data_IF_879922664307
#
_entry.id   IF_879922664307
#
_cell.length_a   1.000
_cell.length_b   1.000
_cell.length_c   1.000
_cell.angle_alpha   90.00
_cell.angle_beta   90.00
_cell.angle_gamma   90.00
#
_symmetry.space_group_name_H-M   'P 1'
#
loop_
_entity.id
_entity.type
_entity.pdbx_description
1 polymer ?
#
# COMPACT_ATOMS: atom_id res chain seq x y z
N UNK A 1 -38.23 52.52 -20.45
CA UNK A 1 -37.48 50.79 -19.84
C UNK A 1 -37.80 51.21 -18.61
N UNK A 2 -38.45 49.52 -18.25
CA UNK A 2 -39.66 49.11 -17.47
C UNK A 2 -38.69 49.24 -16.02
N UNK A 3 -39.27 49.96 -15.32
CA UNK A 3 -39.65 49.72 -13.49
C UNK A 3 -39.66 47.99 -13.21
N UNK A 4 -40.13 47.04 -14.27
CA UNK A 4 -40.31 45.93 -13.75
C UNK A 4 -38.85 44.95 -13.82
N UNK A 5 -38.44 45.45 -14.53
CA UNK A 5 -36.78 44.50 -15.30
C UNK A 5 -35.84 45.10 -14.14
N UNK A 6 -36.05 46.28 -13.74
CA UNK A 6 -34.33 46.50 -12.29
C UNK A 6 -34.73 45.93 -11.17
N UNK A 7 -36.40 45.19 -10.30
CA UNK A 7 -36.52 44.46 -9.69
C UNK A 7 -36.49 42.62 -9.65
N UNK A 8 -36.67 42.36 -10.90
CA UNK A 8 -35.74 41.19 -11.33
C UNK A 8 -34.20 41.10 -11.71
N UNK A 9 -33.46 41.71 -11.66
CA UNK A 9 -31.88 41.72 -11.79
C UNK A 9 -31.31 41.73 -10.45
N UNK A 10 -31.84 42.63 -9.42
CA UNK A 10 -31.67 43.10 -7.99
C UNK A 10 -31.98 41.64 -7.01
N UNK A 11 -32.85 40.65 -7.25
CA UNK A 11 -33.70 39.81 -6.48
C UNK A 11 -32.42 38.79 -6.60
N UNK A 12 -32.46 38.34 -8.30
CA UNK A 12 -31.56 36.79 -8.91
C UNK A 12 -30.10 37.31 -8.15
N UNK A 13 -29.68 38.43 -8.18
CA UNK A 13 -28.22 38.74 -7.52
C UNK A 13 -28.09 38.43 -6.12
N UNK A 14 -29.25 39.06 -5.45
CA UNK A 14 -29.18 38.43 -3.73
C UNK A 14 -29.08 36.96 -3.47
N UNK A 15 -30.15 36.58 -4.35
CA UNK A 15 -30.07 34.88 -4.22
C UNK A 15 -28.19 34.21 -4.30
N UNK A 16 -27.76 34.52 -5.64
CA UNK A 16 -26.52 34.16 -6.23
C UNK A 16 -25.50 34.31 -4.78
N UNK A 17 -25.31 35.77 -4.17
CA UNK A 17 -24.54 35.90 -3.58
C UNK A 17 -24.66 35.56 -1.99
N UNK A 18 -26.13 35.22 -1.74
CA UNK A 18 -26.83 34.40 -0.55
C UNK A 18 -26.07 32.40 -0.99
N UNK A 19 -26.12 32.13 -2.06
CA UNK A 19 -25.51 30.46 -2.31
C UNK A 19 -24.18 30.85 -1.91
N UNK A 20 -23.38 31.68 -2.95
CA UNK A 20 -21.81 31.46 -2.70
C UNK A 20 -21.15 31.99 -1.64
N UNK A 21 -22.27 33.19 -0.46
CA UNK A 21 -21.44 33.28 0.81
C UNK A 21 -22.16 32.04 1.88
N UNK A 22 -22.65 31.13 1.60
CA UNK A 22 -23.32 29.55 2.32
C UNK A 22 -22.18 28.59 2.07
N UNK A 23 -21.88 28.79 0.74
CA UNK A 23 -20.97 27.57 0.62
C UNK A 23 -19.31 28.07 0.86
N UNK A 24 -19.16 29.01 0.47
CA UNK A 24 -17.89 29.36 1.22
C UNK A 24 -18.01 29.76 2.98
N UNK A 25 -18.71 30.02 3.21
CA UNK A 25 -18.91 29.70 5.07
C UNK A 25 -19.18 28.07 5.62
N UNK A 26 -19.57 27.12 4.57
CA UNK A 26 -19.50 25.75 4.93
C UNK A 26 -17.73 25.62 4.47
N UNK A 27 -17.64 26.11 3.59
CA UNK A 27 -16.28 25.35 3.02
C UNK A 27 -15.46 25.74 3.89
N UNK A 28 -15.22 26.57 4.81
CA UNK A 28 -14.63 27.23 5.55
C UNK A 28 -14.49 26.44 7.31
N UNK A 29 -15.81 25.85 7.62
CA UNK A 29 -16.34 25.21 8.11
C UNK A 29 -15.45 23.69 8.12
N UNK A 30 -15.78 23.18 6.82
CA UNK A 30 -15.04 22.16 6.39
C UNK A 30 -13.95 22.44 6.92
N UNK A 31 -12.85 23.23 6.20
CA UNK A 31 -11.76 23.38 6.26
C UNK A 31 -10.80 23.35 7.64
N UNK A 32 -11.72 24.05 9.08
CA UNK A 32 -11.64 24.42 9.95
C UNK A 32 -11.78 23.40 10.52
N UNK A 33 -12.06 22.01 10.06
CA UNK A 33 -12.39 20.78 11.09
C UNK A 33 -10.79 19.97 11.09
N UNK A 34 -10.42 19.46 12.65
CA UNK A 34 -8.86 19.60 12.79
C UNK A 34 -9.00 17.61 11.49
N UNK A 35 -9.69 17.08 11.32
CA UNK A 35 -9.35 15.85 10.39
C UNK A 35 -8.99 16.56 9.24
N UNK A 36 -9.74 17.52 8.52
CA UNK A 36 -9.39 17.55 7.20
C UNK A 36 -8.14 18.59 7.86
N UNK A 37 -8.09 19.69 8.40
CA UNK A 37 -6.40 20.47 9.02
C UNK A 37 -5.32 18.93 8.66
N UNK A 38 -5.74 17.88 9.30
CA UNK A 38 -4.71 17.08 9.90
C UNK A 38 -4.16 15.91 8.00
N UNK A 39 -5.39 15.63 7.46
CA UNK A 39 -5.21 15.44 6.04
C UNK A 39 -4.22 16.66 5.03
N UNK A 40 -4.20 17.79 5.09
CA UNK A 40 -3.84 18.41 4.10
C UNK A 40 -2.17 18.52 4.99
N UNK A 41 -2.05 18.20 6.13
CA UNK A 41 -0.90 18.66 6.37
C UNK A 41 -0.15 17.20 5.99
N UNK A 42 -1.28 15.78 5.92
CA UNK A 42 -0.34 15.02 5.22
C UNK A 42 -0.13 14.86 4.10
N UNK A 43 -1.04 15.22 3.12
CA UNK A 43 -0.60 15.68 1.64
C UNK A 43 0.66 16.61 1.76
N UNK A 44 0.67 17.73 2.14
CA UNK A 44 1.85 18.65 2.15
C UNK A 44 2.73 17.91 2.90
N UNK A 45 3.18 17.26 3.29
CA UNK A 45 4.15 16.28 4.02
C UNK A 45 4.81 15.29 2.81
N UNK A 46 3.43 14.76 2.20
CA UNK A 46 3.67 13.74 1.35
C UNK A 46 4.38 14.69 -0.22
N UNK A 47 3.86 15.79 -0.44
CA UNK A 47 4.56 16.33 -1.38
C UNK A 47 5.80 16.97 -1.14
N UNK A 48 6.09 17.74 0.30
CA UNK A 48 7.29 18.09 0.06
C UNK A 48 8.36 17.09 0.42
N UNK A 49 7.86 15.53 0.87
CA UNK A 49 9.28 14.52 0.62
C UNK A 49 9.22 14.16 -0.88
N UNK A 50 8.64 14.62 -1.71
CA UNK A 50 8.83 13.95 -3.20
C UNK A 50 7.98 12.53 -2.72
N UNK A 51 6.82 12.40 -2.26
CA UNK A 51 6.41 10.83 -1.90
C UNK A 51 5.72 10.64 -3.77
N UNK A 52 5.64 11.47 -4.63
CA UNK A 52 5.25 11.04 -6.05
C UNK A 52 6.55 10.05 -6.70
N UNK A 53 7.56 10.77 -6.31
CA UNK A 53 8.88 10.43 -6.66
C UNK A 53 9.59 9.01 -6.12
N UNK A 54 9.13 8.96 -4.77
CA UNK A 54 9.33 7.74 -4.30
C UNK A 54 8.28 6.80 -4.67
N UNK A 55 6.99 7.08 -4.89
CA UNK A 55 5.77 6.13 -5.18
C UNK A 55 6.39 6.02 -6.81
N UNK A 56 6.76 6.47 -7.83
CA UNK A 56 7.52 6.37 -9.35
C UNK A 56 8.60 5.08 -9.33
N UNK A 57 9.41 5.37 -8.06
CA UNK A 57 10.61 4.68 -8.02
C UNK A 57 10.19 2.96 -7.02
N UNK A 58 9.13 3.00 -6.24
CA UNK A 58 8.32 1.82 -6.10
C UNK A 58 8.14 1.33 -7.05
N UNK A 59 6.74 1.62 -8.14
CA UNK A 59 6.16 0.94 -8.85
C UNK A 59 7.08 0.98 -9.79
N UNK A 60 8.30 1.13 -10.37
CA UNK A 60 9.06 0.26 -11.28
C UNK A 60 9.67 -0.82 -10.64
N UNK A 61 10.44 -0.93 -9.33
CA UNK A 61 11.09 -1.73 -8.61
C UNK A 61 9.89 -3.19 -8.43
N UNK A 62 8.47 -2.34 -8.21
CA UNK A 62 7.73 -3.65 -8.08
C UNK A 62 7.24 -4.32 -9.04
N UNK A 63 7.02 -3.79 -10.66
CA UNK A 63 7.15 -3.62 -11.98
C UNK A 63 8.28 -5.14 -12.31
N UNK A 64 9.48 -4.68 -12.14
CA UNK A 64 10.66 -5.45 -12.14
C UNK A 64 11.29 -6.53 -11.44
N UNK A 65 10.34 -6.88 -10.15
CA UNK A 65 10.41 -7.84 -9.15
C UNK A 65 8.86 -8.83 -9.28
N UNK A 66 8.34 -8.91 -10.59
CA UNK A 66 7.04 -9.38 -10.71
C UNK A 66 7.53 -10.58 -11.69
N UNK A 67 8.77 -10.73 -12.88
CA UNK A 67 8.98 -11.80 -13.48
C UNK A 67 10.00 -12.74 -12.39
N UNK A 68 10.77 -12.46 -11.64
CA UNK A 68 11.53 -13.46 -9.92
C UNK A 68 10.57 -13.59 -9.79
N UNK A 69 9.43 -12.88 -9.28
CA UNK A 69 8.65 -13.94 -8.29
C UNK A 69 7.78 -14.18 -9.22
N UNK A 70 7.38 -14.86 -10.55
CA UNK A 70 6.85 -15.97 -11.57
C UNK A 70 7.24 -17.02 -11.30
N UNK A 71 8.76 -16.95 -11.89
CA UNK A 71 9.92 -17.42 -11.97
C UNK A 71 10.01 -18.64 -10.95
N UNK A 72 10.17 -17.80 -9.29
CA UNK A 72 10.21 -19.06 -8.34
C UNK A 72 8.44 -19.30 -8.07
N UNK A 73 7.29 -18.77 -8.54
CA UNK A 73 6.21 -19.34 -8.45
C UNK A 73 5.96 -20.44 -9.40
N UNK A 74 6.50 -20.65 -10.20
CA UNK A 74 6.51 -21.27 -11.77
C UNK A 74 7.52 -22.67 -11.12
N UNK A 75 8.87 -22.76 -10.19
CA UNK A 75 9.23 -23.24 -10.42
C UNK A 75 8.68 -24.17 -9.06
N UNK A 76 8.24 -23.43 -8.13
CA UNK A 76 7.39 -24.11 -6.55
C UNK A 76 6.62 -24.99 -7.46
N UNK A 77 5.62 -24.45 -8.56
CA UNK A 77 4.41 -25.24 -8.90
C UNK A 77 4.92 -26.32 -9.83
N UNK A 78 6.51 -26.19 -10.47
CA UNK A 78 6.79 -27.55 -11.15
C UNK A 78 7.48 -28.35 -10.14
N UNK A 79 7.75 -27.87 -8.91
CA UNK A 79 8.00 -29.10 -7.87
C UNK A 79 7.04 -29.73 -7.03
N UNK A 80 6.02 -28.98 -6.95
CA UNK A 80 4.45 -29.92 -6.22
C UNK A 80 4.29 -31.00 -7.24
N UNK A 81 4.25 -30.64 -8.92
CA UNK A 81 3.72 -31.28 -9.95
C UNK A 81 4.19 -32.24 -9.71
N UNK A 82 6.00 -32.53 -10.00
CA UNK A 82 6.38 -33.37 -10.11
C UNK A 82 6.75 -34.62 -8.47
N UNK A 83 6.48 -33.96 -7.01
CA UNK A 83 6.28 -34.47 -6.10
C UNK A 83 4.83 -35.19 -6.07
N UNK A 84 3.85 -34.68 -7.25
CA UNK A 84 2.00 -36.04 -6.96
C UNK A 84 2.05 -35.86 -8.04
N UNK A 85 2.86 -37.18 -8.82
CA UNK A 85 2.52 -37.15 -10.14
C UNK A 85 1.16 -37.60 -10.50
N UNK A 86 -0.01 -38.00 -10.06
CA UNK A 86 -1.62 -38.24 -9.42
C UNK A 86 -2.02 -36.63 -9.84
N UNK A 87 -1.52 -35.61 -9.34
CA UNK A 87 -2.17 -34.00 -10.07
C UNK A 87 -1.84 -33.67 -11.16
N UNK A 88 -0.48 -34.10 -11.48
CA UNK A 88 0.08 -33.72 -13.28
C UNK A 88 -0.79 -34.48 -14.04
N UNK A 89 -0.95 -35.81 -13.81
CA UNK A 89 -2.15 -36.65 -14.65
C UNK A 89 -3.56 -36.12 -14.86
N UNK A 90 -3.94 -35.68 -13.93
CA UNK A 90 -5.31 -35.17 -13.81
C UNK A 90 -5.15 -33.85 -14.65
N UNK A 91 -4.36 -33.04 -14.00
CA UNK A 91 -4.06 -31.89 -14.79
C UNK A 91 -4.25 -31.70 -16.77
N UNK A 92 -3.56 -32.60 -17.08
CA UNK A 92 -3.01 -32.94 -18.15
C UNK A 92 -4.12 -33.67 -18.73
N UNK A 93 -5.26 -34.61 -18.66
CA UNK A 93 -5.99 -34.74 -18.69
C UNK A 93 -7.61 -34.36 -18.58
N UNK A 94 -7.33 -32.98 -17.85
CA UNK A 94 -8.65 -31.86 -17.88
C UNK A 94 -7.98 -31.12 -18.78
N UNK A 95 -7.05 -30.64 -18.86
CA UNK A 95 -6.50 -29.67 -19.64
C UNK A 95 -6.89 -30.28 -21.22
N UNK A 96 -6.36 -31.59 -21.68
CA UNK A 96 -6.62 -31.70 -23.16
C UNK A 96 -8.37 -31.83 -23.30
N UNK A 97 -9.25 -31.85 -21.98
CA UNK A 97 -10.88 -32.45 -22.20
C UNK A 97 -11.26 -30.55 -22.32
N UNK A 98 -10.52 -29.95 -21.68
CA UNK A 98 -11.52 -28.65 -21.64
C UNK A 98 -11.19 -27.74 -23.01
N UNK A 99 -9.65 -28.08 -23.24
CA UNK A 99 -9.11 -26.80 -24.15
C UNK A 99 -8.80 -27.21 -25.72
N UNK A 100 -8.92 -26.52 -26.79
CA UNK A 100 -9.23 -26.56 -27.96
C UNK A 100 -7.72 -27.61 -27.94
N UNK A 101 -7.59 -28.24 -29.24
CA UNK A 101 -6.16 -29.10 -29.15
C UNK A 101 -5.08 -28.37 -29.51
N UNK A 102 -4.61 -27.15 -30.16
CA UNK A 102 -3.70 -26.11 -30.76
C UNK A 102 -2.93 -25.60 -29.19
N UNK A 103 -4.20 -25.23 -27.93
CA UNK A 103 -3.88 -24.41 -26.63
C UNK A 103 -3.85 -26.12 -25.70
N UNK A 104 -4.23 -26.79 -25.74
CA UNK A 104 -4.18 -28.18 -24.87
C UNK A 104 -2.38 -28.43 -25.33
N UNK A 105 -1.90 -28.42 -26.19
CA UNK A 105 -0.79 -29.14 -26.83
C UNK A 105 0.39 -28.02 -25.85
N UNK A 106 -0.15 -26.48 -26.03
CA UNK A 106 0.92 -25.20 -25.36
C UNK A 106 0.62 -25.70 -24.09
N UNK A 107 -0.54 -25.94 -23.28
CA UNK A 107 -0.70 -26.04 -21.89
C UNK A 107 0.10 -27.14 -21.25
N UNK A 108 -0.07 -28.22 -21.98
CA UNK A 108 0.50 -29.45 -21.61
C UNK A 108 2.36 -29.88 -21.79
N UNK A 109 2.75 -28.66 -22.73
CA UNK A 109 4.30 -28.19 -23.13
C UNK A 109 4.78 -26.98 -21.62
N UNK A 110 3.67 -26.14 -21.12
CA UNK A 110 3.93 -25.91 -20.14
C UNK A 110 4.21 -26.66 -18.91
N UNK A 111 3.24 -27.17 -18.20
CA UNK A 111 3.38 -27.92 -17.17
C UNK A 111 4.30 -29.21 -17.09
N UNK A 112 4.98 -29.77 -18.57
CA UNK A 112 6.23 -30.18 -18.68
C UNK A 112 7.78 -29.36 -18.51
N UNK A 113 7.18 -28.29 -18.93
CA UNK A 113 8.28 -27.20 -19.07
C UNK A 113 8.92 -26.82 -17.19
N UNK A 114 7.84 -26.50 -16.71
CA UNK A 114 7.46 -26.57 -15.27
C UNK A 114 8.05 -27.55 -14.48
N UNK A 115 7.77 -28.68 -14.94
CA UNK A 115 8.83 -30.24 -14.09
C UNK A 115 9.94 -30.15 -14.37
N UNK A 116 10.58 -30.27 -15.84
CA UNK A 116 11.71 -30.64 -16.25
C UNK A 116 12.40 -29.25 -16.18
N UNK A 117 12.33 -28.06 -15.85
CA UNK A 117 13.40 -27.11 -15.46
C UNK A 117 13.30 -26.32 -14.43
N UNK A 118 12.42 -26.99 -13.70
CA UNK A 118 12.24 -26.55 -12.10
C UNK A 118 12.91 -25.82 -11.13
N UNK A 119 14.32 -27.39 -11.28
CA UNK A 119 15.13 -26.55 -10.73
C UNK A 119 16.15 -25.38 -11.27
N UNK A 120 16.58 -25.31 -12.97
CA UNK A 120 17.38 -24.44 -13.27
C UNK A 120 16.37 -23.08 -13.33
N UNK A 121 14.98 -22.85 -13.42
CA UNK A 121 14.11 -21.55 -13.50
C UNK A 121 14.09 -21.07 -12.12
N UNK A 122 13.94 -22.29 -10.98
CA UNK A 122 14.10 -22.06 -9.29
C UNK A 122 15.72 -21.44 -8.89
N UNK A 123 16.16 -21.59 -9.14
CA UNK A 123 17.98 -21.41 -8.93
C UNK A 123 17.87 -19.90 -9.72
N UNK A 124 17.90 -19.33 -10.46
CA UNK A 124 17.99 -18.49 -11.36
C UNK A 124 16.64 -17.91 -10.83
N UNK A 125 15.39 -18.00 -10.87
CA UNK A 125 14.53 -17.04 -10.40
C UNK A 125 14.58 -16.58 -9.30
N UNK A 126 15.12 -17.53 -8.07
CA UNK A 126 15.12 -17.09 -6.52
C UNK A 126 16.17 -15.98 -6.58
N UNK A 127 17.68 -16.33 -7.38
CA UNK A 127 18.67 -15.09 -7.19
C UNK A 127 18.29 -14.23 -7.45
N UNK A 128 17.62 -13.73 -8.49
CA UNK A 128 17.16 -12.59 -8.73
C UNK A 128 15.98 -12.08 -8.39
N UNK A 129 15.14 -12.95 -7.37
CA UNK A 129 13.82 -12.33 -6.92
C UNK A 129 14.63 -11.91 -5.51
N UNK A 130 15.55 -12.23 -5.09
CA UNK A 130 16.38 -12.00 -4.09
C UNK A 130 16.78 -10.12 -4.17
N UNK A 131 17.51 -10.40 -5.27
CA UNK A 131 17.99 -9.14 -5.55
C UNK A 131 16.88 -8.09 -5.59
N UNK A 132 15.94 -8.13 -6.49
CA UNK A 132 15.21 -7.75 -7.05
C UNK A 132 13.94 -7.09 -5.42
N UNK A 133 13.75 -8.01 -4.83
CA UNK A 133 12.97 -8.25 -3.28
C UNK A 133 13.82 -7.14 -2.37
N UNK A 134 14.91 -7.31 -2.37
CA UNK A 134 16.12 -6.60 -1.46
C UNK A 134 15.60 -5.40 -1.61
N UNK A 135 16.46 -4.97 -3.19
CA UNK A 135 16.34 -3.37 -3.58
C UNK A 135 14.81 -3.12 -3.78
N UNK A 136 13.73 -3.50 -3.59
CA UNK A 136 12.47 -3.36 -3.31
C UNK A 136 11.87 -2.91 -2.03
N UNK A 137 12.72 -3.75 -1.02
CA UNK A 137 12.47 -3.48 0.18
C UNK A 137 12.90 -2.84 0.71
N UNK A 138 14.61 -2.18 -0.10
CA UNK A 138 15.32 -0.53 0.48
C UNK A 138 14.35 -0.14 0.22
N UNK A 139 13.97 0.25 -1.20
CA UNK A 139 12.99 1.63 -1.82
C UNK A 139 12.15 2.20 -0.79
N UNK A 140 10.97 0.90 -0.47
CA UNK A 140 9.68 1.24 0.54
C UNK A 140 10.31 1.56 2.10
N UNK A 141 11.53 1.36 2.48
CA UNK A 141 12.26 1.55 3.51
C UNK A 141 12.32 2.95 3.21
N UNK A 142 13.19 3.42 2.63
CA UNK A 142 13.22 4.97 2.33
C UNK A 142 12.07 5.60 2.00
N UNK A 143 11.64 5.30 1.52
CA UNK A 143 10.12 5.92 1.34
C UNK A 143 9.46 6.33 2.01
N UNK A 144 9.22 5.44 2.92
CA UNK A 144 8.50 5.40 4.62
C UNK A 144 8.78 6.31 5.27
N UNK A 145 10.53 6.10 5.82
CA UNK A 145 11.63 7.08 6.17
C UNK A 145 11.55 8.36 6.24
N UNK A 146 11.36 8.75 4.86
CA UNK A 146 11.16 10.37 3.92
C UNK A 146 9.90 11.05 4.96
N UNK A 147 8.86 10.12 4.50
CA UNK A 147 7.76 10.80 5.56
C UNK A 147 7.86 11.35 6.99
N UNK A 148 8.11 10.49 7.51
CA UNK A 148 8.98 10.92 8.93
C UNK A 148 9.78 11.85 9.63
N UNK A 149 10.81 11.86 8.11
CA UNK A 149 12.03 13.14 8.57
C UNK A 149 11.51 14.63 9.12
N UNK A 150 11.73 15.50 10.11
CA UNK A 150 11.02 16.45 10.18
C UNK A 150 11.89 17.66 9.17
N UNK A 151 13.13 17.40 8.90
CA UNK A 151 13.60 17.81 7.68
C UNK A 151 14.11 17.50 6.57
N UNK A 152 13.90 18.22 5.38
CA UNK A 152 14.37 16.86 4.24
C UNK A 152 15.81 17.44 3.90
N UNK A 153 16.74 17.16 4.47
CA UNK A 153 18.58 16.92 4.37
C UNK A 153 19.27 16.24 3.45
N UNK A 154 19.09 16.87 2.13
CA UNK A 154 19.37 15.34 0.88
C UNK A 154 20.92 15.28 1.54
N UNK A 155 21.63 15.70 2.62
CA UNK A 155 22.65 15.86 2.65
C UNK A 155 22.89 14.64 3.81
N UNK A 156 21.84 14.42 4.47
CA UNK A 156 22.23 13.24 5.42
C UNK A 156 21.38 11.87 4.60
N UNK A 157 21.30 11.99 3.89
CA UNK A 157 20.40 10.59 3.33
C UNK A 157 21.66 9.96 2.59
N UNK A 158 22.75 10.38 2.41
CA UNK A 158 23.78 9.44 1.70
C UNK A 158 24.49 9.67 2.74
N UNK A 159 25.05 9.97 4.06
CA UNK A 159 25.92 9.10 5.15
C UNK A 159 25.44 7.79 5.17
N UNK A 160 26.98 7.05 4.55
CA UNK A 160 27.17 5.76 4.66
C UNK A 160 26.41 4.66 6.05
N UNK A 161 25.07 4.60 5.92
CA UNK A 161 24.97 3.13 6.56
C UNK A 161 25.76 2.17 5.96
N UNK A 162 26.57 1.73 6.62
CA UNK A 162 27.46 0.56 5.84
C UNK A 162 26.08 -0.25 4.66
N UNK A 163 26.72 -0.61 3.63
CA UNK A 163 26.46 -0.93 2.04
C UNK A 163 25.56 -2.60 2.96
N UNK A 164 26.62 -3.31 3.48
CA UNK A 164 25.99 -4.65 4.56
C UNK A 164 25.21 -4.66 5.27
N UNK A 165 25.03 -3.47 6.09
CA UNK A 165 24.14 -3.61 7.19
C UNK A 165 22.83 -3.29 6.23
N UNK A 166 22.94 -2.12 5.33
CA UNK A 166 21.50 -1.70 4.67
C UNK A 166 20.94 -3.25 3.95
N UNK A 167 21.71 -4.15 3.04
CA UNK A 167 21.23 -5.39 2.33
C UNK A 167 20.49 -6.29 3.23
N UNK A 168 21.66 -6.57 4.71
CA UNK A 168 21.22 -7.23 5.50
C UNK A 168 19.34 -7.27 6.01
N UNK A 169 19.38 -5.48 6.94
CA UNK A 169 17.99 -5.22 6.91
C UNK A 169 17.09 -5.49 6.08
N UNK A 170 17.25 -4.89 4.94
CA UNK A 170 16.39 -4.74 3.41
C UNK A 170 16.13 -6.30 3.74
N UNK A 171 16.98 -7.29 3.68
CA UNK A 171 16.62 -8.64 3.35
C UNK A 171 15.92 -9.37 4.50
N UNK A 172 16.23 -9.04 5.60
CA UNK A 172 15.10 -9.44 7.56
C UNK A 172 14.04 -8.86 7.20
N UNK A 173 13.90 -7.98 6.72
CA UNK A 173 12.22 -7.63 6.11
C UNK A 173 11.67 -7.83 5.28
N UNK A 174 11.94 -8.05 3.89
CA UNK A 174 12.00 -8.88 2.59
C UNK A 174 11.36 -10.28 3.24
N UNK A 175 12.24 -11.19 4.05
CA UNK A 175 12.21 -12.12 4.56
C UNK A 175 10.22 -12.45 5.85
N UNK A 176 10.39 -11.61 6.37
CA UNK A 176 9.47 -11.10 7.19
C UNK A 176 8.24 -10.88 6.98
N UNK A 177 7.89 -10.02 6.10
CA UNK A 177 7.39 -9.72 4.87
C UNK A 177 6.21 -10.72 4.22
N UNK A 178 7.47 -11.70 3.28
CA UNK A 178 6.87 -12.89 2.68
C UNK A 178 6.29 -13.57 3.37
N UNK A 179 6.63 -14.03 4.66
CA UNK A 179 6.86 -14.98 5.76
C UNK A 179 4.98 -14.57 6.34
N UNK A 180 4.84 -13.55 6.35
CA UNK A 180 3.35 -12.53 6.78
C UNK A 180 2.12 -13.35 6.08
N UNK A 181 2.90 -12.83 4.63
CA UNK A 181 1.98 -13.24 3.16
C UNK A 181 1.76 -14.15 3.14
N UNK A 182 2.83 -15.17 3.37
CA UNK A 182 2.21 -16.49 3.20
C UNK A 182 1.55 -17.77 4.65
N UNK A 183 2.16 -16.98 5.80
CA UNK A 183 0.85 -17.04 6.91
C UNK A 183 -0.58 -16.65 6.90
N UNK A 184 -0.82 -15.51 6.32
CA UNK A 184 -2.16 -14.54 5.95
C UNK A 184 -2.57 -15.72 5.00
N UNK A 185 -2.11 -16.14 3.80
CA UNK A 185 -2.51 -16.88 2.54
C UNK A 185 -3.05 -18.55 3.26
N UNK A 186 -1.72 -19.16 4.20
CA UNK A 186 -2.33 -20.40 4.58
C UNK A 186 -3.95 -20.10 5.64
N UNK A 187 -3.45 -19.46 6.43
CA UNK A 187 -4.65 -18.80 7.65
C UNK A 187 -5.85 -18.58 6.32
N UNK A 188 -6.19 -18.21 5.33
CA UNK A 188 -7.32 -17.85 4.45
C UNK A 188 -7.82 -19.15 3.85
N UNK A 189 -6.40 -19.67 3.64
CA UNK A 189 -6.84 -20.99 3.22
C UNK A 189 -7.11 -22.03 4.16
N UNK A 190 -7.13 -22.34 4.73
CA UNK A 190 -7.47 -23.28 6.50
C UNK A 190 -8.22 -22.78 6.46
N UNK A 191 -9.06 -21.52 6.78
CA UNK A 191 -10.15 -20.71 7.23
C UNK A 191 -11.43 -21.67 6.50
N UNK A 192 -11.07 -21.46 4.72
CA UNK A 192 -11.92 -21.68 4.01
C UNK A 192 -12.22 -23.30 4.14
N UNK A 193 -11.25 -23.66 4.12
CA UNK A 193 -11.38 -25.31 4.39
C UNK A 193 -11.88 -26.36 5.30
N UNK A 194 -11.69 -25.02 6.75
CA UNK A 194 -12.59 -25.75 8.01
C UNK A 194 -14.07 -25.08 8.05
N UNK A 195 -14.41 -24.18 7.36
CA UNK A 195 -15.66 -23.72 7.24
C UNK A 195 -16.40 -24.86 6.70
N UNK A 196 -15.73 -25.68 5.71
CA UNK A 196 -16.58 -26.84 4.86
C UNK A 196 -16.81 -28.02 5.50
N UNK A 197 -15.41 -28.23 6.43
CA UNK A 197 -15.61 -29.43 7.55
C UNK A 197 -16.60 -28.90 8.64
N UNK A 198 -16.57 -27.97 9.30
CA UNK A 198 -17.27 -27.55 10.65
C UNK A 198 -19.13 -27.49 10.20
N UNK A 199 -19.26 -26.98 8.36
CA UNK A 199 -20.69 -27.13 7.74
C UNK A 199 -21.06 -28.87 7.84
N UNK A 200 -20.47 -29.38 7.14
CA UNK A 200 -20.34 -30.67 7.31
C UNK A 200 -21.03 -31.70 8.24
N UNK A 201 -19.90 -31.44 9.37
CA UNK A 201 -19.76 -31.96 10.45
C UNK A 201 -21.18 -31.28 11.77
N UNK A 202 -22.11 -30.60 11.44
CA UNK A 202 -23.06 -29.94 11.92
C UNK A 202 -23.92 -29.87 11.00
N UNK A 203 -23.86 -30.99 9.80
CA UNK A 203 -25.03 -30.78 9.21
C UNK A 203 -25.83 -29.60 8.81
N UNK A 204 -25.16 -28.40 8.53
CA UNK A 204 -25.67 -26.85 8.60
C UNK A 204 -25.30 -26.68 7.18
N UNK A 205 -24.98 -27.56 6.58
CA UNK A 205 -24.93 -27.49 4.74
C UNK A 205 -25.84 -26.71 3.64
N UNK A 206 -27.18 -27.13 4.64
CA UNK A 206 -28.34 -26.66 4.04
C UNK A 206 -29.08 -25.35 4.50
N UNK A 207 -28.38 -24.89 5.27
CA UNK A 207 -28.95 -23.84 6.20
C UNK A 207 -29.03 -22.48 5.55
N UNK A 208 -29.42 -21.98 4.13
CA UNK A 208 -29.44 -20.89 3.53
C UNK A 208 -29.17 -19.54 4.47
N UNK A 209 -29.77 -19.40 5.91
CA UNK A 209 -29.41 -18.18 6.84
C UNK A 209 -28.02 -17.46 7.34
N UNK A 210 -26.86 -18.98 6.61
CA UNK A 210 -25.57 -18.98 6.98
C UNK A 210 -24.50 -18.40 5.56
N UNK A 211 -25.50 -17.96 4.69
CA UNK A 211 -25.01 -18.05 3.41
C UNK A 211 -24.46 -16.46 3.66
N UNK A 212 -24.98 -15.31 4.20
CA UNK A 212 -24.09 -14.03 4.33
C UNK A 212 -23.46 -13.97 5.16
N UNK A 213 -23.15 -15.27 6.61
CA UNK A 213 -21.75 -15.12 6.77
C UNK A 213 -20.38 -15.95 6.26
N UNK A 214 -20.78 -16.84 5.35
CA UNK A 214 -20.13 -17.65 5.15
C UNK A 214 -19.04 -16.53 3.75
N UNK A 215 -19.99 -15.60 2.81
CA UNK A 215 -19.53 -14.68 1.93
C UNK A 215 -18.81 -13.27 2.70
N UNK A 216 -19.16 -13.24 4.24
CA UNK A 216 -18.79 -12.06 4.89
C UNK A 216 -17.45 -12.32 5.42
N UNK A 217 -17.24 -13.37 6.14
CA UNK A 217 -16.17 -13.92 7.01
C UNK A 217 -14.63 -13.96 6.01
N UNK A 218 -14.50 -14.51 5.01
CA UNK A 218 -13.44 -14.66 4.32
C UNK A 218 -13.37 -12.78 3.62
N UNK A 219 -14.01 -12.15 3.39
CA UNK A 219 -13.64 -11.09 3.11
C UNK A 219 -13.37 -10.17 4.43
N UNK A 220 -14.02 -10.37 5.51
CA UNK A 220 -13.26 -9.60 7.13
C UNK A 220 -11.82 -10.18 7.06
N UNK A 221 -11.71 -11.44 7.05
CA UNK A 221 -10.42 -12.07 7.20
C UNK A 221 -9.23 -12.01 6.63
N UNK A 222 -9.73 -11.17 4.98
CA UNK A 222 -8.78 -10.76 4.20
C UNK A 222 -8.28 -9.14 4.40
N UNK A 223 -9.40 -8.44 4.69
CA UNK A 223 -9.23 -7.09 5.38
C UNK A 223 -8.19 -6.90 7.06
N UNK A 224 -8.87 -7.82 7.47
CA UNK A 224 -7.78 -8.40 8.99
C UNK A 224 -6.64 -8.27 8.58
N UNK A 225 -6.13 -9.15 7.66
CA UNK A 225 -4.52 -9.34 7.30
C UNK A 225 -3.59 -8.27 6.40
N UNK A 226 -5.02 -7.50 5.49
CA UNK A 226 -4.11 -5.99 5.22
C UNK A 226 -3.81 -5.37 6.35
N UNK A 227 -4.81 -5.47 7.30
CA UNK A 227 -4.81 -4.35 8.41
C UNK A 227 -3.30 -4.55 9.23
N UNK A 228 -3.28 -6.01 9.50
CA UNK A 228 -1.95 -6.95 10.06
C UNK A 228 -0.66 -6.66 9.52
N UNK A 229 -0.90 -6.82 7.98
CA UNK A 229 0.49 -6.25 7.19
C UNK A 229 0.79 -4.83 7.34
N UNK A 230 -0.38 -4.24 7.19
CA UNK A 230 0.18 -2.53 7.28
C UNK A 230 0.38 -1.55 8.33
N UNK A 231 -0.06 -2.58 9.54
CA UNK A 231 0.56 -2.10 10.59
C UNK A 231 1.88 -2.51 11.13
N UNK A 232 2.35 -3.74 10.57
CA UNK A 232 3.99 -3.97 10.67
C UNK A 232 4.48 -3.43 9.93
N UNK A 233 3.91 -3.16 8.68
CA UNK A 233 4.96 -1.98 7.59
C UNK A 233 5.10 -1.04 8.27
N UNK A 234 4.14 -0.25 9.15
CA UNK A 234 4.59 1.02 9.73
C UNK A 234 4.90 1.11 10.85
N UNK A 235 4.93 -0.10 11.37
CA UNK A 235 5.46 0.23 12.61
C UNK A 235 7.01 -0.22 12.61
N UNK A 236 7.59 -1.26 11.71
CA UNK A 236 9.06 -2.05 11.61
C UNK A 236 10.02 -0.55 10.95
N UNK A 237 9.32 -0.41 9.67
CA UNK A 237 9.85 0.87 9.22
C UNK A 237 9.99 2.08 9.37
N UNK A 238 9.37 2.55 10.27
CA UNK A 238 9.06 3.95 10.84
C UNK A 238 10.63 3.89 11.41
N UNK A 239 11.28 5.17 11.85
CA UNK A 239 12.59 5.16 12.67
C UNK A 239 12.28 5.20 14.01
N UNK A 240 13.23 4.39 14.35
CA UNK A 240 12.69 3.82 16.06
C UNK A 240 13.06 4.79 16.73
N UNK A 241 13.61 5.71 16.60
CA UNK A 241 13.37 7.13 17.46
C UNK A 241 12.24 8.09 17.31
N UNK A 242 11.29 7.59 16.51
CA UNK A 242 10.01 8.34 16.40
C UNK A 242 9.32 7.23 15.84
N UNK A 243 8.89 6.65 17.23
CA UNK A 243 7.88 5.50 16.60
C UNK A 243 6.28 6.33 16.94
N UNK A 244 5.39 5.90 16.31
CA UNK A 244 4.32 6.45 15.83
C UNK A 244 3.63 6.13 17.02
N UNK A 245 2.74 7.16 17.70
CA UNK A 245 1.55 6.91 18.48
C UNK A 245 0.57 5.73 18.21
N UNK A 246 0.45 4.69 18.98
CA UNK A 246 -0.41 3.43 18.83
C UNK A 246 -1.45 2.97 18.07
N UNK A 247 -2.61 4.34 18.45
CA UNK A 247 -3.58 4.85 18.13
C UNK A 247 -3.39 5.16 16.35
N UNK A 248 -2.76 6.43 16.06
CA UNK A 248 -2.19 6.58 14.92
C UNK A 248 -1.45 5.70 14.14
N UNK A 249 -0.88 4.38 14.39
CA UNK A 249 -0.67 3.96 13.56
C UNK A 249 -2.03 2.72 13.51
N UNK A 250 -2.53 2.06 14.40
CA UNK A 250 -3.79 1.56 13.42
C UNK A 250 -4.51 1.78 12.69
N UNK A 251 -5.02 3.34 13.38
CA UNK A 251 -6.19 4.51 12.49
C UNK A 251 -5.38 4.57 10.95
N UNK A 252 -3.64 4.49 11.13
CA UNK A 252 -3.29 4.37 9.71
C UNK A 252 -3.13 3.20 8.85
N UNK A 253 -3.17 2.35 9.77
CA UNK A 253 -3.10 0.78 9.40
C UNK A 253 -4.87 0.37 8.35
N UNK A 254 -5.60 0.68 9.14
CA UNK A 254 -7.19 0.31 8.74
C UNK A 254 -7.28 1.47 7.53
N UNK A 255 -6.93 2.67 7.44
CA UNK A 255 -7.13 3.43 6.52
C UNK A 255 -6.12 2.93 4.93
N UNK A 256 -5.46 2.66 5.26
CA UNK A 256 -4.41 2.48 4.07
C UNK A 256 -5.21 0.75 3.60
N UNK A 257 -5.27 -0.09 4.47
CA UNK A 257 -6.01 -1.26 4.23
C UNK A 257 -7.08 -1.07 3.40
N UNK A 258 -8.37 0.04 3.55
CA UNK A 258 -9.23 0.61 3.39
C UNK A 258 -8.98 1.10 1.68
N UNK A 259 -8.25 1.87 1.63
CA UNK A 259 -7.32 2.47 0.44
C UNK A 259 -7.27 1.19 -0.50
N UNK A 260 -6.60 0.60 -0.10
CA UNK A 260 -5.58 -0.89 -0.91
C UNK A 260 -7.38 -1.96 -1.25
N UNK A 261 -7.88 -1.83 -0.43
CA UNK A 261 -9.84 -2.90 -0.71
C UNK A 261 -10.27 -1.70 -2.20
N UNK A 262 -10.45 -1.01 -1.30
CA UNK A 262 -11.45 0.18 -2.80
C UNK A 262 -10.17 0.41 -3.75
N UNK A 263 -8.84 -0.06 -4.05
CA UNK A 263 -7.88 0.46 -5.33
C UNK A 263 -8.08 -1.05 -6.01
N UNK A 264 -8.34 -1.90 -5.24
CA UNK A 264 -8.34 -3.44 -6.02
C UNK A 264 -10.27 -3.60 -6.45
N UNK A 265 -11.08 -3.10 -5.72
CA UNK A 265 -12.21 -2.91 -6.56
C UNK A 265 -12.40 -1.91 -7.62
N UNK A 266 -11.76 -1.01 -7.66
CA UNK A 266 -12.00 0.23 -8.63
C UNK A 266 -11.30 -0.51 -9.81
N UNK A 267 -9.66 -1.14 -9.67
CA UNK A 267 -8.91 -1.83 -10.94
C UNK A 267 -9.86 -3.28 -11.26
N UNK A 268 -10.67 -3.60 -10.70
CA UNK A 268 -11.16 -4.76 -11.19
C UNK A 268 -12.60 -4.28 -12.10
N UNK A 269 -13.22 -3.22 -12.07
CA UNK A 269 -14.28 -2.83 -12.94
C UNK A 269 -13.65 -2.27 -13.97
N UNK A 270 -12.30 -1.11 -14.03
CA UNK A 270 -12.11 -0.45 -14.74
C UNK A 270 -10.60 -1.10 -15.56
N UNK A 271 -10.42 -2.31 -15.35
CA UNK A 271 -9.39 -2.90 -15.85
C UNK A 271 -9.66 -3.35 -17.58
N UNK A 272 -11.23 -4.61 -17.15
CA UNK A 272 -11.84 -4.72 -18.17
C UNK A 272 -11.92 -3.65 -19.13
N UNK A 273 -13.12 -2.71 -18.80
CA UNK A 273 -13.41 -1.07 -20.07
C UNK A 273 -12.30 -0.88 -20.50
N UNK A 274 -11.03 -0.53 -19.78
CA UNK A 274 -9.24 0.25 -20.26
C UNK A 274 -9.24 -1.16 -21.51
N UNK A 275 -9.80 -2.63 -21.04
CA UNK A 275 -9.14 -3.80 -22.51
C UNK A 275 -10.09 -3.69 -23.34
N UNK A 276 -11.24 -2.51 -23.33
CA UNK A 276 -12.37 -2.86 -24.51
C UNK A 276 -11.76 -3.38 -26.00
N UNK A 277 -10.86 -2.24 -26.46
CA UNK A 277 -10.06 -2.08 -27.72
C UNK A 277 -8.64 -2.98 -28.14
N UNK A 278 -8.96 -3.31 -29.27
CA UNK A 278 -7.95 -4.62 -30.08
C UNK A 278 -6.29 -3.77 -29.27
N UNK A 279 -5.87 -2.50 -29.58
CA UNK A 279 -4.97 -2.15 -29.34
C UNK A 279 -4.61 -2.01 -27.68
N UNK A 280 -5.81 -1.46 -26.68
CA UNK A 280 -5.84 -1.61 -25.64
C UNK A 280 -5.64 -3.22 -24.97
N UNK A 281 -5.90 -3.77 -25.52
CA UNK A 281 -5.77 -5.28 -24.83
C UNK A 281 -4.16 -5.90 -25.21
N UNK A 282 -3.44 -5.07 -26.16
CA UNK A 282 -1.95 -5.24 -26.12
C UNK A 282 -0.61 -4.51 -25.05
N UNK A 283 -1.11 -3.43 -24.75
CA UNK A 283 -0.61 -2.43 -23.80
C UNK A 283 -1.09 -2.38 -22.47
N UNK A 284 -2.46 -2.63 -22.49
CA UNK A 284 -3.53 -2.15 -21.73
C UNK A 284 -3.00 -2.39 -20.41
N UNK A 285 -2.70 -4.00 -19.99
CA UNK A 285 -2.46 -4.74 -18.93
C UNK A 285 -1.18 -3.96 -18.78
N UNK A 286 -0.21 -3.83 -19.01
CA UNK A 286 1.10 -3.83 -18.15
C UNK A 286 0.64 -2.10 -18.10
N UNK A 287 -0.05 -1.25 -18.89
CA UNK A 287 -0.12 -0.14 -18.17
C UNK A 287 -1.14 -0.16 -16.78
N UNK A 288 -2.16 -0.79 -17.13
CA UNK A 288 -2.97 -0.94 -15.97
C UNK A 288 -2.37 -1.60 -14.92
N UNK A 289 -1.36 -2.52 -15.23
CA UNK A 289 -0.39 -2.77 -13.53
C UNK A 289 0.51 -1.83 -13.22
N UNK A 290 0.99 -1.46 -14.30
CA UNK A 290 1.95 -0.02 -13.07
C UNK A 290 1.27 0.98 -12.69
N UNK A 291 0.31 1.16 -13.24
CA UNK A 291 -0.98 2.78 -12.40
C UNK A 291 -1.09 1.70 -10.95
N UNK A 292 -1.38 0.56 -11.18
CA UNK A 292 -1.58 -0.56 -9.99
C UNK A 292 -0.95 -0.12 -8.90
N UNK A 293 0.08 -0.21 -9.57
CA UNK A 293 1.27 0.04 -8.26
C UNK A 293 1.70 1.18 -8.01
N UNK A 294 1.58 1.85 -8.55
CA UNK A 294 1.58 3.53 -8.54
C UNK A 294 0.70 3.60 -7.38
N UNK A 295 -0.53 3.41 -7.75
CA UNK A 295 -1.66 4.06 -6.56
C UNK A 295 -1.43 3.31 -5.33
N UNK A 296 -1.17 2.03 -5.31
CA UNK A 296 -0.70 1.56 -4.04
C UNK A 296 0.32 1.75 -3.26
N UNK A 297 1.63 2.33 -4.15
CA UNK A 297 2.62 3.11 -3.48
C UNK A 297 2.36 4.52 -2.58
N UNK A 298 1.46 4.81 -3.62
CA UNK A 298 0.70 6.63 -3.26
C UNK A 298 0.03 6.58 -1.90
N UNK A 299 -0.76 4.96 -1.61
CA UNK A 299 -1.71 4.90 -0.79
C UNK A 299 -1.08 4.80 0.36
N UNK A 300 0.38 4.00 0.40
CA UNK A 300 0.81 3.32 1.36
C UNK A 300 2.07 5.07 1.95
N UNK A 301 2.53 5.86 1.17
CA UNK A 301 3.20 6.83 1.35
C UNK A 301 2.53 7.83 2.13
N UNK A 302 0.98 8.12 1.44
CA UNK A 302 0.33 9.36 2.19
C UNK A 302 -0.21 8.62 3.58
N UNK A 303 -0.63 7.58 3.73
CA UNK A 303 -0.61 6.95 5.27
C UNK A 303 0.29 7.17 5.85
N UNK A 304 1.39 6.75 5.66
CA UNK A 304 2.89 7.21 6.16
C UNK A 304 2.52 8.37 6.81
N UNK A 305 2.92 9.55 5.54
CA UNK A 305 2.94 10.91 5.74
C UNK A 305 1.61 11.37 6.99
N UNK A 306 0.46 10.47 7.38
CA UNK A 306 -0.82 10.75 7.78
C UNK A 306 0.19 10.39 9.20
N UNK A 307 0.31 9.55 9.51
CA UNK A 307 0.59 9.04 10.81
C UNK A 307 2.06 9.82 11.21
N UNK A 308 2.60 10.40 10.53
CA UNK A 308 4.00 10.85 11.02
C UNK A 308 3.46 12.36 11.41
N UNK A 309 2.38 12.74 10.83
CA UNK A 309 1.79 13.99 10.71
C UNK A 309 0.75 14.23 12.38
N UNK A 310 0.17 12.98 12.78
CA UNK A 310 -0.26 12.74 13.83
C UNK A 310 -0.17 13.93 15.14
N UNK A 311 -0.62 14.38 15.72
CA UNK A 311 -0.30 14.93 17.42
C UNK A 311 0.20 14.00 18.13
N UNK A 312 1.75 14.24 18.37
CA UNK A 312 2.12 13.38 19.64
C UNK A 312 1.35 13.98 20.99
N UNK A 313 1.28 13.30 21.83
CA UNK A 313 0.54 13.99 23.49
C UNK A 313 1.95 13.84 24.35
N UNK A 314 3.25 13.86 23.87
CA UNK A 314 4.25 14.67 24.14
C UNK A 314 4.05 15.97 23.96
N UNK A 315 3.92 16.84 23.16
CA UNK A 315 3.93 18.02 22.96
C UNK A 315 2.92 19.47 24.36
N UNK A 316 2.85 18.44 25.37
CA UNK A 316 2.04 18.92 26.73
C UNK A 316 2.99 19.47 27.68
N UNK A 317 4.06 19.16 27.46
CA UNK A 317 4.99 20.10 28.59
C UNK A 317 4.94 21.64 28.36
N UNK A 318 4.17 22.19 29.78
CA UNK A 318 3.75 23.36 30.20
C UNK A 318 5.18 23.84 29.87
N UNK A 319 5.21 25.14 28.80
CA UNK A 319 6.09 26.21 29.12
C UNK A 319 6.36 26.01 30.57
N UNK A 320 7.34 25.79 31.26
CA UNK A 320 7.73 26.58 32.01
C UNK A 320 8.05 27.85 32.57
N UNK A 321 7.83 29.01 33.24
CA UNK A 321 8.07 30.36 33.16
C UNK A 321 9.73 30.18 32.86
N UNK A 322 9.71 31.30 31.51
CA UNK A 322 10.46 31.78 31.23
C UNK A 322 11.51 32.54 32.24
N UNK A 323 12.72 32.01 33.17
CA UNK A 323 13.53 32.82 33.63
C UNK A 323 14.29 33.29 33.27
N UNK A 324 13.75 35.16 33.11
CA UNK A 324 14.68 36.25 32.78
C UNK A 324 16.03 36.39 33.31
N UNK A 325 17.10 35.66 32.34
CA UNK A 325 18.39 35.98 32.83
C UNK A 325 18.54 37.20 32.59
N UNK A 326 18.98 38.01 33.41
CA UNK A 326 19.74 39.15 33.35
C UNK A 326 20.66 39.84 32.53
N UNK A 327 20.13 40.79 31.70
CA UNK A 327 21.52 41.15 30.67
C UNK A 327 22.81 41.38 31.10
N UNK A 328 23.60 40.73 30.82
CA UNK A 328 24.88 40.73 30.87
C UNK A 328 25.40 42.61 30.33
N UNK A 329 25.29 43.38 30.83
CA UNK A 329 25.71 45.10 30.89
C UNK A 329 26.98 44.74 30.46
N UNK A 330 27.30 45.34 29.26
CA UNK A 330 28.50 45.45 28.69
C UNK A 330 29.15 46.50 29.51
N UNK A 331 30.20 46.62 30.96
CA UNK A 331 30.68 47.22 31.63
C UNK A 331 32.02 47.76 30.87
N UNK A 332 31.59 49.18 30.17
CA UNK A 332 32.72 50.02 29.55
C UNK A 332 33.70 50.11 30.48
N UNK A 333 35.16 49.84 30.23
CA UNK A 333 36.18 50.24 30.97
C UNK A 333 37.15 51.24 30.16
N UNK A 334 36.92 52.51 29.99
CA UNK A 334 38.55 54.01 29.50
C UNK A 334 39.40 53.09 29.79
N UNK A 335 40.07 53.70 28.09
CA UNK A 335 41.26 54.88 28.49
C UNK A 335 42.08 54.39 29.48
N UNK A 336 43.71 54.47 29.11
CA UNK A 336 45.09 54.70 29.74
C UNK A 336 46.29 53.48 29.17
N UNK A 337 46.75 54.41 27.98
CA UNK A 337 48.12 54.92 27.88
C UNK A 337 48.78 54.09 27.15
#
# INVERSE_FOLDING_TARGET
MNRHEQHASHTGRMWVRGATAGMADWAQQVWRRPGVQHLVAAINRFNDRLGTQFAGSMTYFSFLALLPILMVAFAVAGFLLAARPDLLATLGTDIGQQLPAGLSSTATGILDTAVNARVTVGIFGLIIALYSGISWMGNLRAAIQAMWRPDFDRNNEIRAENLLKYYWMSLKYLIFLGLAIVISLALTAAGSSAQGLVLRGLGWDQASWLNPLFTVTPILLAVAADVLVFAWLYQVLSPHHLQPDRRALLCGAVAASAGFEILKLAFTVVLPLLLSSTTAKLFGQIIGLLFFFNFVATVVLVVAAWIATAPTEVAAEPSGPVTDHPANRPTGAAARS
#
